data_IF_063636420366
#
_entry.id   IF_063636420366
#
_cell.length_a   1.000
_cell.length_b   1.000
_cell.length_c   1.000
_cell.angle_alpha   90.00
_cell.angle_beta   90.00
_cell.angle_gamma   90.00
#
_symmetry.space_group_name_H-M   'P 1'
#
loop_
_entity.id
_entity.type
_entity.pdbx_description
1 polymer ?
#
# COMPACT_ATOMS: atom_id res chain seq x y z
N UNK A 1 41.21 -79.99 4.74
CA UNK A 1 40.72 -79.67 2.97
C UNK A 1 39.48 -79.71 2.46
N UNK A 2 38.54 -78.54 2.28
CA UNK A 2 38.62 -77.40 1.47
C UNK A 2 37.89 -75.98 2.17
N UNK A 3 38.20 -75.01 2.40
CA UNK A 3 37.04 -74.08 2.64
C UNK A 3 36.16 -73.65 1.08
N UNK A 4 35.28 -73.18 1.39
CA UNK A 4 34.06 -72.20 0.85
C UNK A 4 32.84 -72.33 1.10
N UNK A 5 32.96 -70.66 1.88
CA UNK A 5 31.71 -70.34 2.04
C UNK A 5 31.73 -68.66 2.75
N UNK A 6 32.46 -67.98 2.59
CA UNK A 6 32.34 -66.62 3.54
C UNK A 6 32.49 -65.15 2.56
N UNK A 7 31.53 -65.18 1.46
CA UNK A 7 31.32 -63.47 1.14
C UNK A 7 29.75 -63.28 0.73
N UNK A 8 29.11 -64.26 1.53
CA UNK A 8 27.55 -63.47 1.67
C UNK A 8 27.13 -62.73 2.75
N UNK A 9 27.35 -63.51 3.64
CA UNK A 9 27.75 -63.04 5.18
C UNK A 9 28.12 -61.76 5.79
N UNK A 10 28.70 -61.17 5.37
CA UNK A 10 30.17 -59.64 5.55
C UNK A 10 29.04 -58.61 4.98
N UNK A 11 28.33 -58.96 3.73
CA UNK A 11 27.34 -57.38 3.16
C UNK A 11 26.12 -57.33 3.89
N UNK A 12 25.78 -58.97 4.61
CA UNK A 12 24.40 -58.37 5.64
C UNK A 12 24.82 -57.48 6.63
N UNK A 13 25.41 -57.86 7.13
CA UNK A 13 26.35 -57.16 8.61
C UNK A 13 26.26 -55.43 8.44
N UNK A 14 26.35 -55.09 7.52
CA UNK A 14 27.35 -53.50 6.74
C UNK A 14 25.87 -52.98 5.99
N UNK A 15 24.98 -53.72 6.38
CA UNK A 15 23.31 -52.76 5.85
C UNK A 15 22.48 -52.59 6.98
N UNK A 16 22.82 -53.45 7.84
CA UNK A 16 21.54 -52.70 9.16
C UNK A 16 22.38 -51.81 9.84
N UNK A 17 23.67 -51.76 9.79
CA UNK A 17 24.23 -50.56 10.82
C UNK A 17 24.21 -49.32 10.44
N UNK A 18 23.44 -49.24 9.33
CA UNK A 18 23.31 -47.69 8.67
C UNK A 18 21.94 -47.18 8.93
N UNK A 19 20.81 -48.22 9.42
CA UNK A 19 19.49 -47.98 9.52
C UNK A 19 19.48 -47.22 11.35
N UNK A 20 20.47 -47.41 12.14
CA UNK A 20 19.95 -47.39 13.14
C UNK A 20 20.97 -45.61 13.72
N UNK A 21 21.11 -45.25 12.42
CA UNK A 21 22.11 -43.67 13.09
C UNK A 21 20.79 -42.63 12.23
N UNK A 22 19.67 -43.20 12.22
CA UNK A 22 18.58 -41.94 12.19
C UNK A 22 17.51 -41.89 13.54
N UNK A 23 17.69 -41.92 14.43
CA UNK A 23 16.52 -42.29 15.67
C UNK A 23 16.95 -40.94 16.27
N UNK A 24 17.71 -39.73 16.33
CA UNK A 24 18.08 -38.55 17.37
C UNK A 24 17.71 -37.50 16.52
N UNK A 25 16.25 -37.33 16.60
CA UNK A 25 15.45 -35.65 16.73
C UNK A 25 14.93 -35.52 17.80
N UNK A 26 15.78 -35.26 19.12
CA UNK A 26 15.22 -34.56 20.30
C UNK A 26 13.91 -33.65 19.78
N UNK A 27 13.44 -33.79 20.76
CA UNK A 27 12.21 -33.23 21.58
C UNK A 27 12.63 -31.33 21.52
N UNK A 28 12.17 -31.02 20.34
CA UNK A 28 12.06 -28.97 20.61
C UNK A 28 10.75 -29.31 21.12
N UNK A 29 10.82 -28.46 22.75
CA UNK A 29 10.08 -28.02 23.30
C UNK A 29 9.61 -26.66 22.31
N UNK A 30 8.64 -26.62 21.69
CA UNK A 30 8.32 -25.55 20.86
C UNK A 30 7.99 -24.73 22.03
N UNK A 31 8.63 -23.76 22.51
CA UNK A 31 8.52 -22.61 23.13
C UNK A 31 7.72 -21.74 21.70
N UNK A 32 6.04 -22.19 21.71
CA UNK A 32 5.59 -20.57 21.03
C UNK A 32 5.80 -19.79 21.62
N UNK A 33 7.36 -19.22 20.80
CA UNK A 33 7.64 -18.06 20.80
C UNK A 33 6.03 -17.48 20.48
N UNK A 34 4.87 -16.58 21.21
CA UNK A 34 4.41 -15.66 20.81
C UNK A 34 4.91 -14.77 19.97
N UNK A 35 4.56 -14.78 18.01
CA UNK A 35 4.58 -14.48 17.37
C UNK A 35 3.59 -12.91 18.00
N UNK A 36 4.51 -12.00 18.81
CA UNK A 36 3.38 -10.98 18.99
C UNK A 36 3.19 -10.43 17.44
N UNK A 37 1.92 -10.71 16.36
CA UNK A 37 2.17 -10.61 15.43
C UNK A 37 1.63 -8.80 15.49
N UNK A 38 2.47 -7.91 14.81
CA UNK A 38 2.44 -6.69 14.74
C UNK A 38 0.74 -6.50 14.44
N UNK A 39 -0.05 -6.12 15.13
CA UNK A 39 -1.04 -5.49 14.73
C UNK A 39 -1.13 -4.45 13.61
N UNK A 40 -1.96 -5.45 12.03
CA UNK A 40 -2.15 -4.04 11.12
C UNK A 40 -2.49 -3.16 11.80
N UNK A 41 -1.87 -2.18 10.94
CA UNK A 41 -2.63 -0.66 11.24
C UNK A 41 -3.35 -0.65 9.75
N UNK A 42 -4.88 0.30 9.93
CA UNK A 42 -5.58 0.55 8.61
C UNK A 42 -5.49 1.85 8.66
N UNK A 43 -5.92 2.39 7.67
CA UNK A 43 -5.93 3.65 7.30
C UNK A 43 -6.99 4.71 8.25
N UNK A 44 -8.33 3.51 8.40
CA UNK A 44 -9.38 3.74 9.15
C UNK A 44 -8.81 3.89 10.87
N UNK A 45 -7.84 3.50 11.28
CA UNK A 45 -6.84 3.36 12.53
C UNK A 45 -6.57 4.57 12.69
N UNK A 46 -6.21 5.36 11.65
CA UNK A 46 -5.25 6.56 11.79
C UNK A 46 -6.73 7.68 11.43
N UNK A 47 -7.07 7.52 10.56
CA UNK A 47 -8.02 8.83 10.15
C UNK A 47 -9.50 8.22 10.69
N UNK A 48 -10.11 9.17 11.62
CA UNK A 48 -11.03 8.14 12.45
C UNK A 48 -12.63 8.68 11.61
N UNK A 49 -12.77 9.60 10.67
CA UNK A 49 -13.69 9.66 9.95
C UNK A 49 -13.86 9.24 8.82
N UNK A 50 -13.23 8.07 8.15
CA UNK A 50 -12.75 6.98 7.18
C UNK A 50 -13.99 6.52 6.08
N UNK A 51 -15.11 6.77 7.50
CA UNK A 51 -16.58 6.16 6.94
C UNK A 51 -17.34 6.85 6.15
N UNK A 52 -16.85 8.55 5.82
CA UNK A 52 -17.24 9.07 5.44
C UNK A 52 -16.94 9.57 3.60
N UNK A 53 -15.95 8.43 3.70
CA UNK A 53 -15.47 8.54 2.40
C UNK A 53 -15.24 6.72 1.82
N UNK A 54 -15.20 7.31 0.21
CA UNK A 54 -14.94 6.36 -0.43
C UNK A 54 -14.20 6.32 -1.29
N UNK A 55 -12.91 5.39 -1.86
CA UNK A 55 -11.72 5.82 -2.59
C UNK A 55 -12.00 5.32 -4.04
N UNK A 56 -10.96 5.56 -4.96
CA UNK A 56 -11.04 5.04 -6.02
C UNK A 56 -9.57 4.65 -6.06
N UNK A 57 -8.35 3.51 -6.60
CA UNK A 57 -7.40 3.61 -6.42
C UNK A 57 -6.92 4.13 -7.92
N UNK A 58 -5.73 3.87 -7.79
CA UNK A 58 -5.00 3.69 -9.64
C UNK A 58 -4.52 2.97 -10.41
N UNK A 59 -5.45 1.59 -9.73
CA UNK A 59 -5.78 0.34 -10.81
C UNK A 59 -6.97 0.31 -11.64
N UNK A 60 -7.60 1.59 -10.48
CA UNK A 60 -9.34 1.35 -11.08
C UNK A 60 -10.00 0.37 -9.52
N UNK A 61 -9.35 0.40 -8.81
CA UNK A 61 -10.04 -0.50 -8.14
C UNK A 61 -10.67 0.63 -6.70
N UNK A 62 -11.81 0.14 -6.53
CA UNK A 62 -12.80 0.87 -5.58
C UNK A 62 -13.60 0.57 -4.65
N UNK A 63 -13.69 0.57 -3.34
CA UNK A 63 -14.04 0.69 -2.18
C UNK A 63 -15.16 1.63 -1.33
N UNK A 64 -16.08 1.54 -1.12
CA UNK A 64 -17.04 2.32 -0.77
C UNK A 64 -16.82 2.48 0.77
N UNK A 65 -16.40 1.01 1.18
CA UNK A 65 -16.51 1.42 3.04
C UNK A 65 -15.34 1.09 3.20
N UNK A 66 -14.66 1.70 3.95
CA UNK A 66 -13.35 1.89 4.26
C UNK A 66 -12.73 1.41 5.51
N UNK A 67 -13.59 0.80 6.58
CA UNK A 67 -13.10 0.66 7.67
C UNK A 67 -12.20 -1.16 7.40
N UNK A 68 -11.19 -1.15 8.05
CA UNK A 68 -10.10 -2.14 7.43
C UNK A 68 -9.89 -2.16 6.64
N UNK A 69 -9.70 -1.25 5.58
CA UNK A 69 -9.11 -1.71 4.03
C UNK A 69 -7.77 -1.31 3.90
N UNK A 70 -6.59 -2.07 3.21
CA UNK A 70 -5.72 -1.68 3.32
C UNK A 70 -5.50 -2.20 1.33
N UNK A 71 -4.73 -0.88 0.49
CA UNK A 71 -4.34 -1.66 -0.95
C UNK A 71 -3.16 -1.09 -0.85
N UNK A 72 -1.75 -2.66 -0.90
CA UNK A 72 -0.66 -2.49 -0.21
C UNK A 72 0.29 -1.24 -1.31
N UNK A 73 -0.03 -1.62 -2.85
CA UNK A 73 0.49 -0.65 -3.71
C UNK A 73 -0.12 0.91 -3.93
N UNK A 74 -0.90 1.10 -3.34
CA UNK A 74 -2.26 2.39 -3.62
C UNK A 74 -2.37 2.97 -2.48
N UNK A 75 -3.10 2.61 -1.71
CA UNK A 75 -3.30 3.00 -0.06
C UNK A 75 -3.37 2.34 0.97
N UNK A 76 -2.61 2.92 1.62
CA UNK A 76 -1.96 2.06 3.32
C UNK A 76 -1.57 2.88 4.29
N UNK A 77 -0.79 2.39 5.10
CA UNK A 77 -0.53 3.17 6.22
C UNK A 77 1.17 2.80 6.62
N UNK A 78 2.08 4.05 6.42
CA UNK A 78 3.35 4.00 6.82
C UNK A 78 3.72 4.61 7.87
N UNK A 79 5.01 4.18 8.56
CA UNK A 79 5.46 4.93 10.08
C UNK A 79 6.41 5.64 9.85
N UNK A 80 6.81 7.26 10.15
CA UNK A 80 7.82 7.25 9.54
C UNK A 80 8.76 7.37 10.46
N UNK A 81 8.78 6.73 12.04
CA UNK A 81 9.20 6.85 13.22
C UNK A 81 8.21 7.86 14.20
N UNK A 82 7.73 8.55 14.19
CA UNK A 82 7.22 9.68 15.25
C UNK A 82 5.49 9.28 15.16
N UNK A 83 5.10 9.28 13.04
CA UNK A 83 3.77 9.83 13.14
C UNK A 83 3.25 8.53 11.91
N UNK A 84 1.82 8.08 12.06
CA UNK A 84 1.45 7.13 11.39
C UNK A 84 1.08 8.05 10.08
N UNK A 85 0.74 7.73 8.83
CA UNK A 85 0.79 8.61 7.43
C UNK A 85 -0.16 7.11 6.63
N UNK A 86 -1.14 7.75 6.42
CA UNK A 86 -1.78 7.30 5.31
C UNK A 86 -1.34 7.48 4.00
N UNK A 87 -0.74 6.75 3.00
CA UNK A 87 -0.24 6.86 2.22
C UNK A 87 -1.51 6.67 0.90
N UNK A 88 -1.30 7.88 0.05
CA UNK A 88 -1.94 7.92 -1.56
C UNK A 88 -0.91 8.06 -2.34
N UNK A 89 -1.20 7.25 -3.24
CA UNK A 89 0.09 6.26 -4.25
C UNK A 89 -1.09 5.93 -5.90
N UNK A 90 -0.26 6.66 -6.50
CA UNK A 90 -0.72 6.52 -7.88
C UNK A 90 0.26 6.58 -8.98
N UNK A 91 0.22 6.04 -10.16
CA UNK A 91 1.12 5.86 -11.06
C UNK A 91 0.81 6.96 -11.97
N UNK A 92 1.60 7.26 -13.26
CA UNK A 92 1.16 8.33 -13.90
C UNK A 92 -0.01 7.83 -15.12
N UNK A 93 0.04 6.52 -15.71
CA UNK A 93 -0.75 5.60 -16.24
C UNK A 93 -1.24 4.43 -15.63
N UNK A 94 -2.48 4.11 -14.88
CA UNK A 94 -3.46 3.16 -15.04
C UNK A 94 -4.93 3.16 -15.27
N UNK A 95 -5.75 2.97 -14.08
CA UNK A 95 -7.10 3.16 -14.99
C UNK A 95 -7.49 4.38 -14.30
N UNK A 96 -8.40 5.06 -15.71
CA UNK A 96 -9.19 6.23 -15.02
C UNK A 96 -10.54 6.47 -14.78
N UNK A 97 -10.89 7.15 -14.21
CA UNK A 97 -12.44 8.05 -14.31
C UNK A 97 -12.95 8.01 -15.29
N UNK A 98 -14.25 7.75 -15.66
CA UNK A 98 -15.10 8.09 -17.16
C UNK A 98 -14.80 9.81 -17.00
N UNK A 99 -14.63 10.47 -16.11
CA UNK A 99 -14.43 11.77 -16.09
C UNK A 99 -13.03 12.50 -16.54
N UNK A 100 -11.93 11.76 -16.31
CA UNK A 100 -10.36 11.83 -15.97
C UNK A 100 -9.93 11.36 -17.39
N UNK A 101 -8.64 11.99 -17.92
CA UNK A 101 -7.48 11.38 -18.00
C UNK A 101 -6.50 10.87 -17.67
N UNK A 102 -6.59 11.06 -16.14
CA UNK A 102 -6.05 11.28 -15.16
C UNK A 102 -6.05 10.41 -14.21
N UNK A 103 -5.03 9.32 -13.56
CA UNK A 103 -5.00 8.50 -12.70
C UNK A 103 -5.20 8.80 -11.80
N UNK A 104 -5.65 8.58 -10.47
CA UNK A 104 -5.96 8.49 -8.82
C UNK A 104 -5.71 7.93 -7.86
N UNK A 105 -5.51 8.23 -7.20
CA UNK A 105 -5.91 7.13 -5.59
C UNK A 105 -6.25 7.87 -4.78
N UNK A 106 -7.57 8.37 -4.30
CA UNK A 106 -8.10 9.58 -3.85
C UNK A 106 -9.34 9.08 -3.13
N UNK A 107 -9.64 10.02 -2.31
CA UNK A 107 -10.97 9.85 -1.64
C UNK A 107 -11.90 10.66 -2.04
N UNK A 108 -13.14 10.40 -1.85
CA UNK A 108 -14.30 11.14 -2.34
C UNK A 108 -15.85 11.02 -1.33
N UNK A 109 -16.04 12.15 -1.24
CA UNK A 109 -16.78 12.59 0.46
C UNK A 109 -18.00 11.89 -0.15
N UNK A 110 -18.87 10.93 0.62
CA UNK A 110 -20.43 10.06 0.21
C UNK A 110 -21.16 11.33 0.36
N UNK A 111 -21.63 12.29 1.28
CA UNK A 111 -22.07 13.32 1.36
C UNK A 111 -22.00 14.18 0.59
N UNK A 112 -22.74 14.40 -0.21
CA UNK A 112 -22.65 15.77 -1.16
C UNK A 112 -23.74 16.99 -0.60
N UNK A 113 -22.99 18.33 -0.22
CA UNK A 113 -23.24 19.34 0.27
C UNK A 113 -23.78 20.43 -1.06
N UNK A 114 -24.01 21.56 -0.80
CA UNK A 114 -24.34 22.89 -1.64
C UNK A 114 -23.59 24.20 -1.16
N UNK A 115 -23.36 25.25 -1.92
CA UNK A 115 -22.30 26.18 -1.71
C UNK A 115 -22.90 26.89 -0.55
N UNK A 116 -24.56 26.85 -0.34
CA UNK A 116 -25.24 28.02 0.83
C UNK A 116 -24.95 27.04 2.21
N UNK A 117 -24.70 25.91 2.29
CA UNK A 117 -24.58 25.03 3.44
C UNK A 117 -23.32 25.14 3.68
N UNK A 118 -22.16 24.81 3.27
CA UNK A 118 -20.71 24.96 2.82
C UNK A 118 -20.48 24.02 3.36
N UNK A 119 -19.01 23.42 3.26
CA UNK A 119 -17.90 22.43 3.50
C UNK A 119 -16.42 22.64 4.54
N UNK A 120 -16.32 22.09 4.68
CA UNK A 120 -14.87 21.86 5.57
C UNK A 120 -13.89 21.31 5.17
N UNK A 121 -12.65 20.81 4.86
CA UNK A 121 -11.87 20.11 4.77
C UNK A 121 -10.53 20.42 5.04
N UNK A 122 -9.90 19.75 6.12
CA UNK A 122 -8.67 20.55 6.47
C UNK A 122 -7.71 18.96 7.32
N UNK A 123 -6.39 18.71 6.66
CA UNK A 123 -5.58 17.83 6.71
C UNK A 123 -4.12 18.57 6.44
N UNK A 124 -3.13 17.70 7.09
CA UNK A 124 -1.87 17.58 7.16
C UNK A 124 -1.14 16.76 6.05
N UNK A 125 -0.22 17.42 5.32
CA UNK A 125 0.29 16.02 4.41
C UNK A 125 1.72 16.28 3.99
N UNK A 126 2.21 15.16 3.82
CA UNK A 126 3.90 15.21 3.43
C UNK A 126 3.53 14.94 1.28
N UNK A 127 4.04 15.79 0.54
CA UNK A 127 4.14 14.97 -0.77
C UNK A 127 5.45 14.51 -1.17
N UNK A 128 5.82 12.95 -1.21
CA UNK A 128 6.88 12.16 -1.20
C UNK A 128 7.29 12.29 -2.60
N UNK A 129 6.80 12.27 -3.25
CA UNK A 129 6.87 11.89 -4.70
C UNK A 129 6.00 12.63 -5.59
N UNK A 130 6.41 13.27 -7.08
CA UNK A 130 5.31 13.85 -8.35
C UNK A 130 6.44 12.97 -9.25
N UNK A 131 5.66 12.68 -10.62
CA UNK A 131 6.20 12.69 -12.04
C UNK A 131 7.58 13.24 -11.95
N UNK A 132 8.59 12.15 -12.16
CA UNK A 132 10.15 12.89 -12.43
C UNK A 132 10.30 12.95 -14.33
N UNK A 133 9.03 12.31 -15.06
CA UNK A 133 9.21 12.75 -16.50
C UNK A 133 7.56 13.40 -16.82
N UNK A 134 7.82 14.39 -18.32
CA UNK A 134 7.01 15.08 -18.83
C UNK A 134 7.27 15.63 -19.56
N UNK A 135 6.44 16.62 -20.33
CA UNK A 135 6.91 17.86 -21.04
C UNK A 135 6.73 19.01 -20.41
N UNK A 136 8.16 19.42 -19.95
CA UNK A 136 7.90 20.57 -19.16
C UNK A 136 6.94 21.86 -19.63
N UNK A 137 6.97 22.49 -20.49
CA UNK A 137 5.80 23.16 -21.32
C UNK A 137 4.54 22.86 -20.83
N UNK A 138 4.38 22.08 -20.31
CA UNK A 138 2.63 21.57 -20.09
C UNK A 138 2.46 21.89 -18.77
N UNK A 139 1.28 22.92 -18.56
CA UNK A 139 0.95 23.30 -16.82
C UNK A 139 1.10 22.21 -15.74
N UNK A 140 0.62 21.06 -16.20
CA UNK A 140 0.10 20.02 -15.12
C UNK A 140 1.89 19.12 -14.42
N UNK A 141 2.69 18.97 -15.65
CA UNK A 141 3.44 18.01 -15.31
C UNK A 141 4.07 18.65 -14.33
N UNK A 142 4.74 17.59 -13.99
CA UNK A 142 5.91 17.15 -12.30
C UNK A 142 4.46 17.93 -11.20
N UNK A 143 3.60 17.50 -11.49
CA UNK A 143 2.39 17.92 -10.31
C UNK A 143 1.59 16.88 -9.54
N UNK A 144 0.50 16.90 -8.62
CA UNK A 144 -0.52 16.10 -7.97
C UNK A 144 -1.52 17.41 -7.38
N UNK A 145 -2.25 16.75 -7.60
CA UNK A 145 -3.69 16.97 -6.96
C UNK A 145 -3.65 16.87 -5.26
N UNK A 146 -4.24 17.30 -4.63
CA UNK A 146 -3.78 17.39 -2.72
C UNK A 146 -5.24 17.42 -2.33
N UNK A 147 -5.83 18.31 -2.94
CA UNK A 147 -7.31 18.43 -2.23
C UNK A 147 -7.96 19.09 -3.46
N UNK A 148 -9.35 18.69 -3.11
CA UNK A 148 -10.31 19.52 -4.65
C UNK A 148 -11.71 19.68 -3.57
N UNK A 149 -12.35 20.56 -4.68
CA UNK A 149 -13.94 20.41 -4.76
C UNK A 149 -14.43 20.24 -6.59
N UNK A 150 -15.30 18.89 -6.15
CA UNK A 150 -15.39 18.19 -7.51
C UNK A 150 -17.01 18.74 -7.69
N UNK A 151 -18.07 19.49 -8.78
CA UNK A 151 -19.57 19.64 -8.83
C UNK A 151 -19.75 18.15 -9.11
N UNK A 152 -20.91 17.42 -8.82
CA UNK A 152 -21.14 16.35 -9.37
C UNK A 152 -22.75 16.66 -10.28
N UNK A 153 -23.11 17.92 -10.85
CA UNK A 153 -23.85 18.11 -11.74
C UNK A 153 -23.71 19.21 -12.55
N UNK A 154 -24.30 19.10 -13.47
CA UNK A 154 -24.15 20.17 -14.61
C UNK A 154 -22.58 20.04 -15.45
N UNK A 155 -21.70 20.71 -15.43
CA UNK A 155 -20.73 20.31 -16.28
C UNK A 155 -19.54 19.89 -15.44
N UNK A 156 -19.72 18.97 -14.30
CA UNK A 156 -19.27 18.44 -13.41
C UNK A 156 -17.50 19.21 -13.22
N UNK A 157 -17.56 20.29 -12.98
CA UNK A 157 -16.29 21.38 -12.99
C UNK A 157 -15.79 21.32 -11.56
N UNK A 158 -14.78 21.70 -11.22
CA UNK A 158 -13.95 21.98 -10.34
C UNK A 158 -13.75 23.34 -9.61
N UNK A 159 -14.81 23.69 -8.89
CA UNK A 159 -14.65 25.08 -8.07
C UNK A 159 -13.16 25.28 -7.34
N UNK A 160 -12.73 23.98 -6.93
CA UNK A 160 -10.86 23.99 -6.18
C UNK A 160 -10.25 22.65 -6.70
N UNK A 161 -8.91 23.05 -7.32
CA UNK A 161 -7.87 22.04 -7.12
C UNK A 161 -7.05 22.74 -5.95
N UNK A 162 -6.24 22.35 -5.52
CA UNK A 162 -4.99 22.45 -4.86
C UNK A 162 -3.66 21.48 -5.32
N UNK A 163 -2.79 21.89 -5.90
CA UNK A 163 -1.71 21.09 -6.35
C UNK A 163 -0.57 21.43 -5.79
N UNK A 164 0.53 20.41 -5.47
CA UNK A 164 2.09 20.46 -5.47
C UNK A 164 2.63 20.20 -6.43
N UNK A 165 3.47 20.90 -6.60
CA UNK A 165 4.13 21.18 -8.09
C UNK A 165 5.80 21.10 -7.58
N UNK A 166 6.72 20.32 -8.40
CA UNK A 166 8.09 20.39 -8.62
C UNK A 166 8.38 21.09 -9.64
N UNK A 167 8.62 22.28 -9.71
CA UNK A 167 9.32 22.70 -11.13
C UNK A 167 10.98 22.23 -11.82
N UNK A 168 10.74 21.65 -12.83
CA UNK A 168 11.94 20.71 -13.45
C UNK A 168 13.21 22.28 -13.70
N UNK A 169 14.52 22.19 -13.85
CA UNK A 169 15.10 20.96 -12.99
C UNK A 169 15.03 20.71 -11.24
N UNK A 170 14.56 21.43 -10.82
CA UNK A 170 14.92 21.68 -9.36
C UNK A 170 14.30 19.93 -8.38
N UNK A 171 15.15 19.83 -7.39
CA UNK A 171 14.72 18.16 -6.47
C UNK A 171 14.66 18.86 -5.55
N UNK A 172 13.21 19.23 -5.04
CA UNK A 172 13.14 20.17 -3.60
C UNK A 172 11.62 19.64 -3.15
N UNK A 173 11.74 18.37 -2.42
CA UNK A 173 10.42 18.42 -0.86
C UNK A 173 10.22 19.90 -0.57
N UNK A 174 8.88 19.85 -1.06
CA UNK A 174 8.38 20.91 -0.13
C UNK A 174 6.92 20.72 1.07
N UNK A 175 7.21 20.64 2.36
CA UNK A 175 6.08 20.07 3.03
C UNK A 175 5.11 21.35 2.85
N UNK A 176 3.89 21.13 2.72
CA UNK A 176 3.07 21.25 2.41
C UNK A 176 1.76 21.73 3.64
N UNK A 177 1.79 22.71 5.03
CA UNK A 177 0.77 22.82 5.55
C UNK A 177 0.26 23.78 5.19
N UNK A 178 -1.49 23.34 4.90
CA UNK A 178 -2.57 23.74 4.78
C UNK A 178 -3.74 23.89 5.41
#
# INVERSE_FOLDING_TARGET
MNLKTTKSTLLILSMVCLVVLTSSCRDTNKKTEKVNAKATVYPSDVVPFMDQWRILCGDGTKFEELANIEHRDYFYVTNDGNTDWVVYKTPNSGITSRTSSNTRTELGQKEHWTTEIGGKLTGSLKVMHVSTSGDARVAASYSVVVGQIHGNEGHENEPLKIFYKIPWPHQRFCVLEL
#
